data_IF_891240862369
#
_entry.id   IF_891240862369
#
_cell.length_a   1.000
_cell.length_b   1.000
_cell.length_c   1.000
_cell.angle_alpha   90.00
_cell.angle_beta   90.00
_cell.angle_gamma   90.00
#
_symmetry.space_group_name_H-M   'P 1'
#
loop_
_entity.id
_entity.type
_entity.pdbx_description
1 polymer ?
#
# COMPACT_ATOMS: atom_id res chain seq x y z
N UNK A 1 14.88 -24.66 -26.38
CA UNK A 1 15.02 -23.68 -26.44
C UNK A 1 14.62 -22.48 -25.65
N UNK A 2 13.51 -22.31 -24.78
CA UNK A 2 13.04 -21.70 -23.65
C UNK A 2 13.90 -21.70 -22.56
N UNK A 3 14.82 -23.04 -22.08
CA UNK A 3 15.91 -23.08 -21.17
C UNK A 3 16.92 -22.48 -21.47
N UNK A 4 17.48 -22.39 -22.46
CA UNK A 4 18.40 -21.61 -22.95
C UNK A 4 18.25 -19.94 -23.05
N UNK A 5 17.07 -19.86 -23.54
CA UNK A 5 16.99 -17.97 -23.39
C UNK A 5 16.39 -17.73 -21.98
N UNK A 6 16.61 -18.51 -21.11
CA UNK A 6 16.47 -18.62 -19.73
C UNK A 6 17.60 -18.18 -18.51
N UNK A 7 18.22 -19.17 -19.02
CA UNK A 7 20.09 -19.39 -18.43
C UNK A 7 20.75 -18.00 -19.51
N UNK A 8 20.51 -17.30 -20.49
CA UNK A 8 21.30 -16.29 -20.84
C UNK A 8 20.58 -15.02 -20.47
N UNK A 9 19.25 -15.06 -20.13
CA UNK A 9 18.56 -13.21 -20.38
C UNK A 9 18.71 -13.37 -18.76
N UNK A 10 18.59 -14.37 -17.44
CA UNK A 10 18.42 -13.74 -16.26
C UNK A 10 17.09 -13.86 -15.81
N UNK A 11 15.98 -14.55 -16.56
CA UNK A 11 14.37 -13.79 -16.87
C UNK A 11 13.96 -14.41 -15.73
N UNK A 12 14.05 -15.39 -15.67
CA UNK A 12 13.49 -15.98 -13.97
C UNK A 12 14.57 -15.55 -12.46
N UNK A 13 15.17 -14.93 -12.80
CA UNK A 13 15.37 -14.93 -12.06
C UNK A 13 14.97 -12.97 -11.33
N UNK A 14 14.70 -12.36 -12.50
CA UNK A 14 14.32 -11.36 -12.22
C UNK A 14 12.62 -11.34 -11.75
N UNK A 15 12.06 -12.31 -12.50
CA UNK A 15 10.61 -12.50 -12.32
C UNK A 15 10.72 -13.15 -10.75
N UNK A 16 11.46 -13.90 -10.24
CA UNK A 16 11.32 -14.49 -8.87
C UNK A 16 11.36 -13.28 -7.86
N UNK A 17 12.34 -11.51 -8.35
CA UNK A 17 12.59 -10.94 -7.46
C UNK A 17 11.85 -10.04 -7.36
N UNK A 18 10.59 -9.87 -8.46
CA UNK A 18 9.61 -9.16 -8.82
C UNK A 18 8.70 -9.64 -7.82
N UNK A 19 8.40 -10.59 -8.48
CA UNK A 19 7.36 -11.46 -7.39
C UNK A 19 7.62 -11.26 -5.77
N UNK A 20 8.40 -11.46 -5.51
CA UNK A 20 9.21 -11.36 -4.08
C UNK A 20 8.61 -10.21 -3.22
N UNK A 21 9.18 -8.93 -4.42
CA UNK A 21 8.90 -7.47 -4.16
C UNK A 21 6.97 -7.39 -4.38
N UNK A 22 6.11 -7.88 -5.30
CA UNK A 22 5.31 -7.89 -5.41
C UNK A 22 4.32 -8.31 -4.23
N UNK A 23 4.37 -9.43 -3.68
CA UNK A 23 4.02 -9.96 -2.38
C UNK A 23 4.63 -9.18 -1.06
N UNK A 24 5.28 -8.81 -1.27
CA UNK A 24 5.94 -8.15 0.38
C UNK A 24 4.90 -6.79 0.04
N UNK A 25 4.76 -6.10 -0.63
CA UNK A 25 4.07 -5.22 -1.50
C UNK A 25 2.28 -5.32 -1.07
N UNK A 26 1.83 -6.39 -1.79
CA UNK A 26 0.85 -6.67 -1.20
C UNK A 26 0.61 -6.82 0.35
N UNK A 27 1.65 -7.86 1.29
CA UNK A 27 1.40 -7.74 2.74
C UNK A 27 0.83 -6.67 3.17
N UNK A 28 1.87 -5.33 2.85
CA UNK A 28 2.05 -4.00 3.12
C UNK A 28 0.46 -3.33 3.33
N UNK A 29 0.15 -3.23 1.91
CA UNK A 29 -1.06 -3.07 1.76
C UNK A 29 -2.28 -3.67 2.21
N UNK A 30 -2.25 -4.68 2.60
CA UNK A 30 -3.46 -5.26 3.53
C UNK A 30 -3.01 -5.31 5.11
N UNK A 31 -2.01 -4.81 5.52
CA UNK A 31 -1.65 -4.51 7.07
C UNK A 31 -2.08 -3.69 7.36
N UNK A 32 -1.39 -2.77 6.97
CA UNK A 32 -1.80 -1.29 7.04
C UNK A 32 -3.35 -0.52 7.38
N UNK A 33 -4.18 -1.34 6.24
CA UNK A 33 -5.57 -0.72 6.90
C UNK A 33 -6.12 -1.98 7.67
N UNK A 34 -5.38 -2.75 7.99
CA UNK A 34 -6.08 -4.05 9.04
C UNK A 34 -5.62 -3.33 10.17
N UNK A 35 -4.49 -2.89 10.97
CA UNK A 35 -3.86 -2.15 11.70
C UNK A 35 -5.36 -1.09 12.12
N UNK A 36 -5.07 0.12 11.04
CA UNK A 36 -5.49 1.13 10.98
C UNK A 36 -6.90 0.75 11.67
N UNK A 37 -8.06 0.14 11.23
CA UNK A 37 -9.43 -0.70 11.17
C UNK A 37 -9.19 -1.31 12.28
N UNK A 38 -8.39 -2.00 13.05
CA UNK A 38 -8.88 -2.35 14.11
C UNK A 38 -8.25 -1.74 15.38
N UNK A 39 -7.58 -0.61 15.56
CA UNK A 39 -7.25 0.71 16.27
C UNK A 39 -8.74 1.20 16.53
N UNK A 40 -9.00 1.53 15.25
CA UNK A 40 -10.30 2.41 15.61
C UNK A 40 -11.71 1.28 16.07
N UNK A 41 -11.67 0.48 15.84
CA UNK A 41 -12.97 -0.63 16.73
C UNK A 41 -12.01 -0.59 17.84
N UNK A 42 -11.00 -1.00 18.58
CA UNK A 42 -10.81 -0.72 20.00
C UNK A 42 -11.19 0.90 20.71
N UNK A 43 -11.12 1.74 19.77
CA UNK A 43 -11.01 2.82 20.25
C UNK A 43 -12.37 3.44 20.25
N UNK A 44 -13.13 2.51 19.11
CA UNK A 44 -14.70 3.38 19.23
C UNK A 44 -15.21 2.24 20.54
N UNK A 45 -14.98 1.17 20.96
CA UNK A 45 -15.27 0.21 22.09
C UNK A 45 -14.80 0.79 23.53
N UNK A 46 -14.06 1.89 23.81
CA UNK A 46 -13.28 1.89 24.58
C UNK A 46 -13.71 3.48 24.56
N UNK A 47 -14.45 4.30 24.15
CA UNK A 47 -14.81 5.92 23.73
C UNK A 47 -16.04 5.49 24.35
N UNK A 48 -16.74 4.46 24.08
CA UNK A 48 -18.48 4.40 24.69
C UNK A 48 -18.06 4.16 25.82
N UNK A 49 -17.39 4.42 26.66
CA UNK A 49 -16.97 3.93 28.20
C UNK A 49 -16.57 4.97 28.96
N UNK A 50 -16.09 6.17 28.11
CA UNK A 50 -15.48 7.35 28.66
C UNK A 50 -15.46 8.87 28.54
N UNK A 51 -15.65 9.93 28.91
CA UNK A 51 -16.91 10.79 28.85
C UNK A 51 -15.88 11.97 28.03
N UNK A 52 -16.87 12.95 27.38
CA UNK A 52 -16.29 14.42 26.81
C UNK A 52 -15.15 14.35 26.35
N UNK A 53 -13.91 14.50 26.99
CA UNK A 53 -12.37 14.35 26.38
C UNK A 53 -12.06 13.26 25.31
N UNK A 54 -12.96 12.36 24.79
CA UNK A 54 -12.54 11.33 24.27
C UNK A 54 -13.20 11.75 22.56
N UNK A 55 -13.99 13.05 22.74
CA UNK A 55 -14.70 13.47 21.24
C UNK A 55 -13.46 14.34 20.43
N UNK A 56 -12.74 14.60 20.91
CA UNK A 56 -11.41 15.74 20.04
C UNK A 56 -10.39 14.24 19.48
N UNK A 57 -10.23 13.37 20.65
CA UNK A 57 -9.69 12.35 20.30
C UNK A 57 -9.91 11.74 18.90
N UNK A 58 -11.46 11.36 19.24
CA UNK A 58 -12.10 10.81 18.29
C UNK A 58 -12.27 11.69 16.72
N UNK A 59 -12.78 12.47 16.92
CA UNK A 59 -12.38 13.15 15.52
C UNK A 59 -11.11 13.72 14.66
N UNK A 60 -10.24 13.53 15.66
CA UNK A 60 -8.39 13.24 15.17
C UNK A 60 -8.47 11.90 14.34
N UNK A 61 -8.75 10.87 14.95
CA UNK A 61 -9.18 9.52 14.39
C UNK A 61 -9.85 9.47 13.20
N UNK A 62 -10.96 9.85 13.17
CA UNK A 62 -11.68 9.55 11.79
C UNK A 62 -10.83 10.60 10.95
N UNK A 63 -10.07 11.55 10.91
CA UNK A 63 -9.53 12.41 9.93
C UNK A 63 -8.73 11.16 9.51
N UNK A 64 -7.88 11.08 10.50
CA UNK A 64 -6.58 9.65 10.17
C UNK A 64 -6.97 8.67 9.51
N UNK A 65 -8.60 8.26 10.03
CA UNK A 65 -8.96 7.03 8.72
C UNK A 65 -9.16 7.51 7.48
N UNK A 66 -9.72 8.37 7.11
CA UNK A 66 -10.01 9.04 5.99
C UNK A 66 -9.01 9.44 4.88
N UNK A 67 -7.90 9.57 5.51
CA UNK A 67 -6.42 9.48 5.14
C UNK A 67 -5.77 8.32 4.46
N UNK A 68 -6.63 6.74 5.01
CA UNK A 68 -5.66 5.38 5.02
C UNK A 68 -5.46 5.35 3.45
N UNK A 69 -6.86 5.21 2.48
CA UNK A 69 -6.44 5.16 1.17
C UNK A 69 -5.91 5.59 0.43
N UNK A 70 -5.02 7.16 1.17
CA UNK A 70 -3.91 7.78 0.88
C UNK A 70 -2.76 7.06 0.39
N UNK A 71 -2.40 6.09 1.25
CA UNK A 71 -1.16 5.28 1.97
C UNK A 71 -0.81 3.99 0.64
N UNK A 72 -2.25 3.75 0.03
CA UNK A 72 -2.27 2.62 -0.83
C UNK A 72 -1.60 2.85 -2.28
N UNK A 73 -1.64 4.51 -2.66
CA UNK A 73 -1.11 4.73 -3.91
C UNK A 73 0.42 5.07 -3.40
N UNK A 74 1.00 5.25 -2.43
CA UNK A 74 1.86 5.94 -1.86
C UNK A 74 2.77 4.52 -1.62
N UNK A 75 2.67 3.73 -1.20
CA UNK A 75 3.38 2.71 -1.01
C UNK A 75 3.75 1.93 -2.41
N UNK A 76 2.63 2.11 -3.28
CA UNK A 76 2.40 1.16 -4.35
C UNK A 76 3.86 2.28 -5.23
N UNK A 77 3.67 3.57 -5.39
CA UNK A 77 4.46 4.26 -5.79
C UNK A 77 6.35 4.35 -5.39
N UNK A 78 6.41 3.56 -4.11
CA UNK A 78 7.73 3.75 -3.74
C UNK A 78 7.78 2.42 -3.68
N UNK A 79 7.35 1.53 -3.73
CA UNK A 79 7.71 0.22 -3.71
C UNK A 79 7.76 -0.63 -4.95
N UNK A 80 6.82 -0.53 -5.24
CA UNK A 80 7.03 -1.10 -7.23
C UNK A 80 7.28 -0.39 -8.13
N UNK A 81 8.60 0.07 -8.52
CA UNK A 81 9.35 0.01 -9.67
C UNK A 81 8.50 0.31 -11.55
N UNK A 82 7.78 -0.99 -11.61
CA UNK A 82 7.45 -0.98 -12.58
C UNK A 82 5.69 0.18 -12.53
N UNK A 83 5.32 0.09 -11.57
CA UNK A 83 4.07 1.09 -11.52
C UNK A 83 4.46 2.41 -11.41
N UNK A 84 5.44 2.49 -11.23
CA UNK A 84 5.98 4.33 -10.94
C UNK A 84 6.16 4.51 -11.87
N UNK A 85 7.18 4.04 -13.20
CA UNK A 85 7.30 3.97 -14.35
C UNK A 85 6.44 4.21 -15.24
N UNK A 86 5.05 3.27 -14.90
CA UNK A 86 4.04 3.49 -15.53
C UNK A 86 3.08 4.58 -15.03
N UNK A 87 2.95 5.32 -14.07
CA UNK A 87 2.57 6.41 -13.38
C UNK A 87 3.63 7.61 -14.13
N UNK A 88 4.73 7.67 -13.64
CA UNK A 88 5.60 8.85 -14.62
C UNK A 88 5.93 8.88 -16.19
N UNK A 89 6.00 7.69 -16.51
CA UNK A 89 5.52 7.98 -17.98
C UNK A 89 4.08 8.14 -18.57
N UNK A 90 2.97 7.49 -18.06
CA UNK A 90 1.56 8.12 -18.23
C UNK A 90 1.67 9.84 -18.63
N UNK A 91 2.55 10.11 -17.65
CA UNK A 91 2.03 12.00 -17.38
C UNK A 91 3.24 12.69 -18.10
N UNK A 92 3.87 11.50 -19.21
CA UNK A 92 4.86 12.36 -20.16
C UNK A 92 3.88 11.89 -21.77
N UNK A 93 3.18 10.90 -21.91
CA UNK A 93 2.35 10.84 -22.66
C UNK A 93 1.33 12.32 -22.58
N UNK A 94 1.49 12.92 -23.55
CA UNK A 94 0.56 14.28 -23.74
C UNK A 94 -0.71 13.56 -24.59
N UNK A 95 -2.14 13.87 -24.18
CA UNK A 95 -2.88 13.80 -25.26
C UNK A 95 -2.74 14.79 -26.44
N UNK A 96 -2.52 13.32 -27.52
CA UNK A 96 -2.31 14.45 -28.83
C UNK A 96 -3.81 14.67 -29.28
#
# INVERSE_FOLDING_TARGET
MVRYVNLNTNLDGNLKRLNKLLTKVLFILAFVPFVNQAGILFFMIYSKTSNNTTNIIRILFQILFHLTPLFNPIICVLTNTPYRNAIFNRSQINPQ
#
